data_IF_501534442005
#
_entry.id   IF_501534442005
#
_cell.length_a   1.000
_cell.length_b   1.000
_cell.length_c   1.000
_cell.angle_alpha   90.00
_cell.angle_beta   90.00
_cell.angle_gamma   90.00
#
_symmetry.space_group_name_H-M   'P 1'
#
loop_
_entity.id
_entity.type
_entity.pdbx_description
1 polymer ?
#
# COMPACT_ATOMS: atom_id res chain seq x y z
N UNK A 1 -0.30 -23.31 -17.95
CA UNK A 1 -0.73 -22.46 -18.24
C UNK A 1 -1.21 -21.63 -16.73
N UNK A 2 -0.70 -20.14 -15.92
CA UNK A 2 -1.94 -19.94 -15.49
C UNK A 2 -2.91 -19.83 -15.71
N UNK A 3 -4.28 -20.07 -15.08
CA UNK A 3 -5.64 -19.50 -14.99
C UNK A 3 -5.99 -18.36 -15.39
N UNK A 4 -6.79 -18.03 -16.74
CA UNK A 4 -6.63 -16.53 -17.02
C UNK A 4 -8.20 -16.02 -15.96
N UNK A 5 -8.10 -16.89 -14.73
CA UNK A 5 -8.94 -15.65 -14.09
C UNK A 5 -8.52 -15.58 -12.64
N UNK A 6 -6.96 -16.17 -12.74
CA UNK A 6 -6.64 -15.87 -11.34
C UNK A 6 -6.09 -14.32 -11.17
N UNK A 7 -6.08 -13.85 -10.00
CA UNK A 7 -5.62 -12.59 -9.99
C UNK A 7 -3.99 -12.36 -9.88
N UNK A 8 -3.95 -11.00 -9.99
CA UNK A 8 -2.23 -10.87 -10.63
C UNK A 8 -1.85 -11.18 -9.26
N UNK A 9 -2.28 -10.53 -7.78
CA UNK A 9 -1.75 -10.62 -7.06
C UNK A 9 -2.03 -12.59 -6.23
N UNK A 10 -2.62 -12.98 -6.66
CA UNK A 10 -2.68 -14.96 -6.60
C UNK A 10 -1.16 -15.27 -7.45
N UNK A 11 -1.20 -14.77 -8.70
CA UNK A 11 0.03 -15.23 -9.84
C UNK A 11 1.11 -14.70 -8.56
N UNK A 12 1.58 -13.30 -7.50
CA UNK A 12 2.41 -12.86 -7.37
C UNK A 12 2.88 -13.83 -6.20
N UNK A 13 1.86 -14.02 -5.73
CA UNK A 13 2.15 -14.91 -4.48
C UNK A 13 2.32 -16.73 -4.82
N UNK A 14 2.12 -17.20 -5.91
CA UNK A 14 2.19 -18.82 -5.95
C UNK A 14 3.26 -18.15 -6.75
N UNK A 15 4.26 -17.30 -7.61
CA UNK A 15 5.39 -17.45 -8.11
C UNK A 15 6.50 -17.13 -7.01
N UNK A 16 6.20 -16.13 -5.78
CA UNK A 16 7.19 -16.46 -4.52
C UNK A 16 6.79 -17.48 -3.79
N UNK A 17 6.39 -18.22 -3.77
CA UNK A 17 6.08 -19.43 -2.89
C UNK A 17 6.75 -20.21 -3.98
N UNK A 18 6.47 -20.68 -5.26
CA UNK A 18 7.47 -22.10 -5.80
C UNK A 18 8.80 -21.27 -5.57
N UNK A 19 9.35 -20.51 -6.07
CA UNK A 19 10.84 -19.80 -6.00
C UNK A 19 11.53 -20.58 -5.07
N UNK A 20 10.69 -19.88 -3.52
CA UNK A 20 11.19 -20.29 -2.75
C UNK A 20 11.53 -21.96 -1.75
N UNK A 21 10.12 -22.71 -3.02
CA UNK A 21 10.33 -24.36 -2.96
C UNK A 21 11.39 -25.05 -4.06
N UNK A 22 11.58 -23.74 -4.89
CA UNK A 22 12.42 -24.42 -6.05
C UNK A 22 14.07 -24.71 -5.25
N UNK A 23 14.17 -22.86 -4.56
CA UNK A 23 15.48 -22.86 -3.60
C UNK A 23 16.06 -24.10 -2.59
N UNK A 24 14.60 -23.83 -1.76
CA UNK A 24 14.51 -25.50 -0.93
C UNK A 24 15.27 -26.66 -1.73
N UNK A 25 14.65 -27.39 -2.43
CA UNK A 25 14.73 -28.38 -2.94
C UNK A 25 16.52 -28.70 -3.61
N UNK A 26 16.95 -27.46 -4.26
CA UNK A 26 17.97 -27.11 -4.42
C UNK A 26 19.33 -27.11 -3.17
N UNK A 27 18.75 -27.02 -2.14
CA UNK A 27 19.63 -26.97 -0.80
C UNK A 27 19.53 -28.32 -0.32
N UNK A 28 18.46 -29.20 -0.92
CA UNK A 28 18.53 -30.83 -0.09
C UNK A 28 17.31 -31.19 0.47
N UNK A 29 16.35 -30.12 0.99
CA UNK A 29 15.49 -29.94 1.91
C UNK A 29 15.78 -29.26 3.38
N UNK A 30 17.54 -29.22 3.36
CA UNK A 30 18.29 -28.78 4.45
C UNK A 30 17.51 -27.47 5.60
N UNK A 31 16.44 -27.59 6.10
CA UNK A 31 16.13 -26.63 6.97
C UNK A 31 17.07 -25.95 7.88
N UNK A 32 18.27 -26.74 8.47
CA UNK A 32 19.01 -26.11 9.54
C UNK A 32 20.44 -25.73 9.12
N UNK A 33 20.34 -25.81 7.56
CA UNK A 33 21.77 -25.31 6.78
C UNK A 33 22.04 -23.65 7.42
N UNK A 34 23.14 -22.97 6.88
CA UNK A 34 23.78 -22.32 7.19
C UNK A 34 23.42 -21.02 5.81
N UNK A 35 23.21 -22.19 4.89
CA UNK A 35 22.32 -21.73 3.44
C UNK A 35 20.92 -21.74 3.94
N UNK A 36 20.15 -22.27 4.76
CA UNK A 36 18.57 -21.87 4.71
C UNK A 36 18.34 -20.56 5.40
N UNK A 37 19.06 -20.29 6.31
CA UNK A 37 18.53 -19.13 7.20
C UNK A 37 19.58 -18.21 6.52
N UNK A 38 20.60 -17.96 5.43
CA UNK A 38 20.78 -16.86 4.37
C UNK A 38 19.97 -16.92 3.47
N UNK A 39 19.48 -17.72 3.00
CA UNK A 39 18.76 -17.95 1.22
C UNK A 39 17.21 -17.71 1.47
N UNK A 40 16.21 -18.88 2.10
CA UNK A 40 15.08 -18.77 2.41
C UNK A 40 14.37 -18.14 3.55
N UNK A 41 14.53 -18.13 4.56
CA UNK A 41 14.19 -17.75 5.77
C UNK A 41 13.92 -16.15 6.10
N UNK A 42 15.16 -15.29 4.95
CA UNK A 42 14.71 -13.96 5.13
C UNK A 42 13.51 -13.62 3.71
N UNK A 43 13.12 -14.59 3.30
CA UNK A 43 12.44 -14.60 2.23
C UNK A 43 10.87 -15.06 2.55
N UNK A 44 10.92 -15.70 3.69
CA UNK A 44 10.03 -16.24 4.50
C UNK A 44 8.41 -15.13 4.66
N UNK A 45 8.73 -13.80 5.17
CA UNK A 45 8.19 -13.06 5.63
C UNK A 45 7.18 -12.33 4.19
N UNK A 46 8.20 -11.86 2.95
CA UNK A 46 7.33 -11.55 1.77
C UNK A 46 6.80 -12.91 1.10
N UNK A 47 6.84 -13.92 1.11
CA UNK A 47 6.07 -14.85 0.95
C UNK A 47 4.45 -14.90 1.53
N UNK A 48 5.31 -15.13 2.78
CA UNK A 48 3.67 -14.84 3.61
C UNK A 48 2.68 -13.48 3.88
N UNK A 49 3.51 -12.87 3.22
CA UNK A 49 2.38 -11.27 2.86
C UNK A 49 2.01 -11.60 1.37
N UNK A 50 2.35 -11.56 0.46
CA UNK A 50 1.99 -12.33 -1.02
C UNK A 50 0.84 -12.79 -0.45
N UNK A 51 0.56 -14.05 -0.32
CA UNK A 51 -0.19 -15.16 0.66
C UNK A 51 -1.71 -14.20 0.82
N UNK A 52 -0.98 -13.65 2.28
CA UNK A 52 -1.95 -12.56 2.67
C UNK A 52 -2.89 -11.37 2.04
N UNK A 53 -1.92 -10.88 1.28
CA UNK A 53 -2.24 -9.71 -0.02
C UNK A 53 -3.53 -10.52 -0.98
N UNK A 54 -2.54 -11.84 -1.27
CA UNK A 54 -3.96 -12.63 -2.81
C UNK A 54 -5.07 -12.78 -1.70
N UNK A 55 -5.39 -13.91 -0.97
CA UNK A 55 -6.29 -13.97 -0.19
C UNK A 55 -7.14 -13.03 0.70
N UNK A 56 -6.63 -11.93 0.79
CA UNK A 56 -7.75 -10.76 1.42
C UNK A 56 -8.01 -10.16 -0.21
N UNK A 57 -7.62 -9.81 -0.85
CA UNK A 57 -8.29 -9.39 -2.45
C UNK A 57 -9.12 -10.32 -2.22
N UNK A 58 -8.81 -11.58 -2.59
CA UNK A 58 -10.28 -12.71 -2.88
C UNK A 58 -11.32 -12.88 -2.22
N UNK A 59 -10.97 -12.46 -0.81
CA UNK A 59 -12.17 -12.31 -0.32
C UNK A 59 -13.09 -11.03 -0.16
N UNK A 60 -11.90 -10.27 -0.23
CA UNK A 60 -12.83 -8.79 -1.03
C UNK A 60 -13.66 -8.45 -2.39
N UNK A 61 -13.37 -9.37 -2.80
CA UNK A 61 -14.18 -9.99 -4.53
C UNK A 61 -15.26 -10.18 -3.98
N UNK A 62 -15.45 -11.47 -3.43
CA UNK A 62 -16.23 -12.63 -2.79
C UNK A 62 -17.43 -11.82 -1.88
N UNK A 63 -16.87 -10.55 -0.95
CA UNK A 63 -17.64 -10.12 -0.40
C UNK A 63 -18.57 -8.91 -1.52
N UNK A 64 -18.21 -8.45 -2.50
CA UNK A 64 -18.81 -7.83 -3.67
C UNK A 64 -17.75 -6.32 -3.61
N UNK A 65 -16.75 -5.98 -3.18
CA UNK A 65 -16.78 -4.44 -2.13
C UNK A 65 -16.33 -3.70 -3.41
N UNK A 66 -16.73 -2.49 -3.31
CA UNK A 66 -16.54 -1.41 -4.91
C UNK A 66 -15.17 -1.56 -5.04
N UNK A 67 -15.33 -1.53 -6.95
CA UNK A 67 -13.94 -1.73 -7.85
C UNK A 67 -13.34 -0.47 -7.10
N UNK A 68 -13.49 0.76 -7.17
CA UNK A 68 -12.21 1.77 -7.07
C UNK A 68 -11.59 1.19 -5.35
N UNK A 69 -12.31 0.33 -4.26
CA UNK A 69 -11.42 -0.20 -3.28
C UNK A 69 -10.29 -1.17 -3.27
N UNK A 70 -11.00 -1.90 -4.86
CA UNK A 70 -10.36 -3.19 -4.97
C UNK A 70 -8.73 -2.70 -5.88
N UNK A 71 -9.09 -1.66 -6.66
CA UNK A 71 -7.87 -1.19 -7.39
C UNK A 71 -7.05 -0.45 -6.55
N UNK A 72 -7.46 0.71 -5.40
CA UNK A 72 -6.30 1.00 -4.77
C UNK A 72 -5.50 0.02 -3.76
N UNK A 73 -6.45 -1.27 -3.52
CA UNK A 73 -5.64 -1.73 -2.92
C UNK A 73 -4.96 -2.66 -3.70
N UNK A 74 -5.35 -3.44 -4.80
CA UNK A 74 -4.24 -4.07 -5.47
C UNK A 74 -3.21 -3.13 -6.05
N UNK A 75 -3.20 -1.96 -6.67
CA UNK A 75 -2.03 -0.56 -6.73
C UNK A 75 -1.09 -0.60 -5.28
N UNK A 76 -2.05 -0.66 -4.24
CA UNK A 76 -0.66 -1.06 -3.19
C UNK A 76 0.36 -1.47 -3.02
N UNK A 77 -0.59 -3.43 -3.24
CA UNK A 77 0.01 -4.61 -3.26
C UNK A 77 1.26 -4.29 -4.44
N UNK A 78 0.72 -3.83 -5.73
CA UNK A 78 1.98 -3.93 -6.97
C UNK A 78 3.04 -3.04 -6.12
N UNK A 79 2.60 -1.82 -5.97
CA UNK A 79 4.06 -1.06 -5.45
C UNK A 79 4.93 -1.64 -4.40
N UNK A 80 4.27 -2.87 -3.80
CA UNK A 80 5.54 -3.17 -2.47
C UNK A 80 6.62 -4.29 -3.64
N UNK A 81 6.48 -4.74 -4.09
CA UNK A 81 7.14 -5.77 -5.38
C UNK A 81 7.08 -5.33 -6.92
N UNK A 82 7.34 -4.09 -6.92
CA UNK A 82 7.17 -3.38 -8.83
C UNK A 82 7.88 -4.30 -9.37
N UNK A 83 9.44 -4.41 -9.06
CA UNK A 83 10.63 -5.21 -9.87
C UNK A 83 9.53 -6.37 -10.23
N UNK A 84 8.82 -7.81 -9.19
CA UNK A 84 8.26 -8.58 -10.10
C UNK A 84 7.19 -8.63 -10.90
N UNK A 85 6.21 -7.51 -10.82
CA UNK A 85 5.21 -7.03 -11.14
C UNK A 85 5.72 -6.37 -12.79
N UNK A 86 6.67 -6.01 -12.54
CA UNK A 86 7.51 -5.81 -14.11
C UNK A 86 8.19 -6.41 -15.12
N UNK A 87 8.67 -7.38 -14.63
CA UNK A 87 9.79 -8.79 -14.75
C UNK A 87 8.68 -10.08 -15.59
N UNK A 88 7.70 -10.60 -14.23
CA UNK A 88 6.91 -11.55 -14.25
C UNK A 88 5.36 -11.48 -14.49
N UNK A 89 5.03 -10.32 -13.70
CA UNK A 89 3.44 -10.04 -14.04
C UNK A 89 3.49 -9.29 -15.57
N UNK A 90 4.16 -8.98 -16.12
CA UNK A 90 3.43 -8.10 -17.49
C UNK A 90 2.81 -6.54 -17.46
N UNK A 91 3.30 -6.53 -16.53
CA UNK A 91 3.33 -4.44 -15.73
C UNK A 91 4.00 -3.88 -15.91
N UNK A 92 3.99 -3.13 -16.87
CA UNK A 92 5.15 -2.17 -17.14
C UNK A 92 5.40 -1.38 -16.18
N UNK A 93 6.20 -0.54 -15.59
CA UNK A 93 6.56 0.46 -14.75
C UNK A 93 5.87 1.71 -15.29
N UNK A 94 5.15 1.92 -16.37
CA UNK A 94 4.30 3.15 -16.67
C UNK A 94 3.04 2.60 -16.41
N UNK A 95 2.50 1.29 -16.63
CA UNK A 95 1.30 1.00 -16.73
C UNK A 95 1.06 0.86 -15.08
N UNK A 96 1.88 0.87 -14.71
CA UNK A 96 1.58 0.69 -12.74
C UNK A 96 1.24 1.85 -12.38
N UNK A 97 1.88 3.14 -13.05
CA UNK A 97 1.61 4.47 -12.63
C UNK A 97 0.49 4.83 -13.41
N UNK A 98 0.00 4.82 -14.42
CA UNK A 98 -1.14 4.43 -15.06
C UNK A 98 -2.07 4.01 -14.18
N UNK A 99 -1.99 3.19 -14.11
CA UNK A 99 -2.90 2.03 -13.28
C UNK A 99 -3.51 2.54 -11.76
N UNK A 100 -2.60 3.26 -11.21
CA UNK A 100 -2.97 3.44 -9.97
C UNK A 100 -3.20 5.22 -10.16
N UNK A 101 -3.17 5.73 -11.28
CA UNK A 101 -3.69 7.39 -11.28
C UNK A 101 -5.30 6.77 -11.58
N UNK A 102 -5.47 6.01 -12.61
CA UNK A 102 -6.69 5.58 -12.97
C UNK A 102 -7.68 5.35 -11.33
N UNK A 103 -6.85 4.35 -10.70
CA UNK A 103 -7.58 3.94 -9.35
C UNK A 103 -7.69 5.04 -8.28
N UNK A 104 -6.73 6.06 -8.05
CA UNK A 104 -6.93 7.56 -7.06
C UNK A 104 -8.18 8.09 -7.74
N UNK A 105 -8.05 8.48 -9.27
CA UNK A 105 -8.94 9.18 -9.82
C UNK A 105 -10.57 9.06 -9.62
N UNK A 106 -10.58 7.25 -9.36
CA UNK A 106 -11.87 6.50 -9.23
C UNK A 106 -12.33 6.57 -7.82
N UNK A 107 -11.12 6.70 -7.02
CA UNK A 107 -11.31 6.56 -5.42
C UNK A 107 -11.56 8.31 -4.72
N UNK A 108 -11.12 9.26 -5.38
CA UNK A 108 -11.24 10.46 -4.43
C UNK A 108 -12.67 10.82 -4.60
N UNK A 109 -13.44 10.60 -4.98
CA UNK A 109 -14.65 11.21 -5.64
C UNK A 109 -15.78 10.36 -4.64
N UNK A 110 -15.31 9.44 -4.25
CA UNK A 110 -16.42 8.67 -3.19
C UNK A 110 -15.30 8.90 -1.82
N UNK A 111 -14.63 9.18 -1.89
CA UNK A 111 -13.83 8.70 -0.47
C UNK A 111 -14.50 9.70 0.96
N UNK A 112 -15.21 10.62 0.77
CA UNK A 112 -16.35 11.01 1.93
C UNK A 112 -16.92 10.37 2.11
N UNK A 113 -17.83 9.47 1.13
CA UNK A 113 -18.94 8.35 1.61
C UNK A 113 -17.99 6.83 2.65
N UNK A 114 -17.20 6.48 1.82
CA UNK A 114 -16.24 5.72 2.53
C UNK A 114 -15.36 6.15 3.91
N UNK A 115 -15.15 7.26 3.86
CA UNK A 115 -14.51 7.43 5.34
C UNK A 115 -16.12 8.03 6.64
N UNK A 116 -16.69 8.43 6.00
CA UNK A 116 -18.02 8.31 6.70
C UNK A 116 -18.45 7.08 7.48
N UNK A 117 -18.51 6.09 6.61
CA UNK A 117 -19.18 4.41 7.06
C UNK A 117 -17.71 3.79 8.00
N UNK A 118 -16.77 4.26 7.69
CA UNK A 118 -15.47 3.93 8.61
C UNK A 118 -15.82 5.03 10.49
N UNK A 119 -16.65 5.75 10.37
CA UNK A 119 -16.95 5.98 11.57
C UNK A 119 -16.14 6.58 12.22
N UNK A 120 -15.00 6.61 11.70
CA UNK A 120 -13.08 7.38 12.61
C UNK A 120 -13.21 8.74 12.48
N UNK A 121 -14.53 9.53 12.37
CA UNK A 121 -13.89 11.14 12.25
C UNK A 121 -14.09 11.61 13.78
N UNK A 122 -14.60 10.58 14.81
CA UNK A 122 -14.61 11.23 16.21
C UNK A 122 -13.50 10.72 16.95
N UNK A 123 -12.24 9.91 16.12
CA UNK A 123 -11.17 9.61 16.66
C UNK A 123 -9.96 10.63 16.04
N UNK A 124 -10.30 11.10 15.12
CA UNK A 124 -9.43 11.94 14.19
C UNK A 124 -8.81 13.55 14.75
N UNK A 125 -8.29 13.70 15.12
CA UNK A 125 -8.05 15.01 16.04
C UNK A 125 -7.64 16.14 14.64
N UNK A 126 -6.79 15.92 14.01
CA UNK A 126 -6.25 16.75 13.01
C UNK A 126 -7.65 17.22 12.24
N UNK A 127 -7.69 18.02 11.61
CA UNK A 127 -9.07 18.64 11.25
C UNK A 127 -8.97 18.69 9.43
N UNK A 128 -8.04 17.44 9.17
CA UNK A 128 -7.97 17.08 7.47
C UNK A 128 -9.14 15.91 6.90
N UNK A 129 -10.04 15.85 7.68
CA UNK A 129 -11.05 14.95 7.09
C UNK A 129 -12.26 15.47 6.60
N UNK A 130 -12.86 16.95 7.36
CA UNK A 130 -13.78 17.39 6.29
C UNK A 130 -13.64 19.06 5.96
N UNK A 131 -13.99 19.09 5.02
CA UNK A 131 -13.72 20.69 4.72
C UNK A 131 -14.64 21.62 5.93
N UNK A 132 -15.83 20.81 6.52
CA UNK A 132 -16.12 21.88 7.81
C UNK A 132 -15.20 21.84 9.00
N UNK A 133 -14.55 20.82 9.25
CA UNK A 133 -13.60 20.87 10.17
C UNK A 133 -12.36 21.72 9.91
N UNK A 134 -11.76 21.73 8.69
CA UNK A 134 -10.77 22.37 8.21
C UNK A 134 -11.00 23.63 8.34
N UNK A 135 -12.33 24.40 7.98
CA UNK A 135 -13.12 25.86 8.29
C UNK A 135 -13.07 26.18 8.98
N UNK A 136 -13.27 25.46 10.21
CA UNK A 136 -13.59 25.71 11.88
C UNK A 136 -12.00 25.87 12.17
N UNK A 137 -11.14 24.77 12.15
CA UNK A 137 -9.75 24.97 12.66
C UNK A 137 -9.07 26.36 12.17
N UNK A 138 -9.45 26.96 11.06
CA UNK A 138 -8.67 28.15 10.45
C UNK A 138 -9.26 29.12 11.24
N UNK A 139 -10.37 29.09 11.74
CA UNK A 139 -10.56 30.44 12.09
C UNK A 139 -10.43 30.53 13.68
N UNK A 140 -10.11 29.27 14.47
CA UNK A 140 -9.69 29.56 15.61
C UNK A 140 -8.82 29.56 15.82
N UNK A 141 -7.14 29.57 14.50
CA UNK A 141 -6.38 29.83 14.80
C UNK A 141 -5.67 31.45 15.34
N UNK A 142 -5.27 31.61 16.26
CA UNK A 142 -4.73 33.07 16.64
C UNK A 142 -4.14 33.17 15.70
N UNK A 143 -4.94 34.77 15.22
CA UNK A 143 -4.24 35.67 14.08
C UNK A 143 -3.24 36.56 15.09
N UNK A 144 -1.83 36.32 14.51
CA UNK A 144 -0.72 37.07 15.03
C UNK A 144 -1.10 38.55 14.37
N UNK A 145 -1.20 39.43 14.63
CA UNK A 145 -1.32 40.89 14.46
C UNK A 145 0.12 41.86 14.46
N UNK A 146 0.98 41.74 14.07
CA UNK A 146 2.26 42.52 13.83
C UNK A 146 3.18 42.06 12.47
N UNK A 147 4.23 43.23 12.24
CA UNK A 147 5.16 42.72 11.83
C UNK A 147 6.20 41.71 11.89
N UNK A 148 5.75 40.80 11.01
CA UNK A 148 6.87 39.66 10.64
C UNK A 148 8.19 40.37 10.71
N UNK A 149 9.11 40.29 11.82
CA UNK A 149 10.29 40.20 11.65
C UNK A 149 11.13 39.05 11.55
N UNK A 150 10.87 38.64 9.89
CA UNK A 150 11.48 37.64 9.47
C UNK A 150 13.33 37.00 10.28
N UNK A 151 13.24 35.92 11.20
CA UNK A 151 14.66 35.69 11.22
C UNK A 151 15.98 35.76 11.74
N UNK A 152 15.56 36.84 12.87
CA UNK A 152 16.76 36.78 13.79
C UNK A 152 16.72 35.96 14.86
N UNK A 153 15.51 35.55 15.28
CA UNK A 153 15.66 34.55 16.68
C UNK A 153 15.65 32.85 16.01
N UNK A 154 15.75 32.75 14.71
CA UNK A 154 15.52 31.33 14.18
C UNK A 154 17.33 31.26 14.04
N UNK A 155 18.02 32.08 13.69
CA UNK A 155 19.47 32.41 13.63
C UNK A 155 20.58 32.22 14.79
N UNK A 156 19.64 32.32 16.09
CA UNK A 156 20.15 32.17 17.48
C UNK A 156 19.80 31.19 17.61
N UNK A 157 18.72 30.40 17.83
CA UNK A 157 18.43 28.98 18.06
C UNK A 157 19.62 27.75 17.15
N UNK A 158 20.16 28.38 16.37
CA UNK A 158 20.96 27.38 15.85
C UNK A 158 22.08 27.50 15.64
N UNK A 159 22.60 27.91 16.72
CA UNK A 159 24.08 28.48 17.08
C UNK A 159 24.30 28.57 18.81
#
# INVERSE_FOLDING_TARGET
MPDPNESLLARHAASLLQENMDLLKSLEGNHRSDSFNALILPQSETVIEAMGHALAYSAAMQANLPQPVLDIYECAVIRRDSAWYSEQGGLSRLNQRLREDAAVSSMVPQLPLYLSQLEIEQFVQAPIVSDAYWKSYLVELPVHTGSAIAGVDIVQAML
#
